data_IF_633443186426
#
_entry.id   IF_633443186426
#
_cell.length_a   1.000
_cell.length_b   1.000
_cell.length_c   1.000
_cell.angle_alpha   90.00
_cell.angle_beta   90.00
_cell.angle_gamma   90.00
#
_symmetry.space_group_name_H-M   'P 1'
#
loop_
_entity.id
_entity.type
_entity.pdbx_description
1 polymer ?
#
# COMPACT_ATOMS: atom_id res chain seq x y z
N UNK A 1 8.61 -28.02 67.80
CA UNK A 1 9.42 -28.60 66.03
C UNK A 1 8.84 -28.54 65.26
N UNK A 2 9.19 -27.35 63.45
CA UNK A 2 8.26 -26.67 63.10
C UNK A 2 7.75 -28.23 62.05
N UNK A 3 6.30 -27.96 61.88
CA UNK A 3 5.09 -28.53 60.99
C UNK A 3 5.42 -27.60 59.40
N UNK A 4 5.85 -28.52 58.47
CA UNK A 4 5.47 -27.34 57.42
C UNK A 4 4.66 -28.09 56.33
N UNK A 5 3.62 -27.34 56.61
CA UNK A 5 2.26 -27.28 55.74
C UNK A 5 2.90 -26.40 54.16
N UNK A 6 2.73 -27.52 53.29
CA UNK A 6 2.61 -26.87 51.27
C UNK A 6 1.46 -26.56 51.22
N UNK A 7 1.20 -24.76 51.24
CA UNK A 7 0.03 -24.53 50.20
C UNK A 7 0.39 -24.57 49.26
N UNK A 8 -0.16 -24.87 47.93
CA UNK A 8 0.11 -24.58 46.80
C UNK A 8 -1.05 -23.19 46.70
N UNK A 9 -0.03 -22.10 46.47
CA UNK A 9 -0.23 -21.11 45.62
C UNK A 9 -0.60 -21.35 44.32
N UNK A 10 -1.91 -20.94 43.64
CA UNK A 10 -2.09 -21.34 42.50
C UNK A 10 -1.49 -19.37 42.14
N UNK A 11 -0.56 -19.29 41.51
CA UNK A 11 0.17 -18.33 40.33
C UNK A 11 -1.81 -17.95 39.40
N UNK A 12 -2.23 -17.05 39.61
CA UNK A 12 -3.22 -16.94 38.88
C UNK A 12 -2.36 -15.83 37.84
N UNK A 13 -2.13 -16.39 36.69
CA UNK A 13 -2.12 -15.36 35.59
C UNK A 13 -3.17 -14.11 35.64
N UNK A 14 -2.66 -12.99 36.12
CA UNK A 14 -3.64 -11.80 36.01
C UNK A 14 -2.74 -11.18 34.50
N UNK A 15 -3.91 -11.79 34.06
CA UNK A 15 -3.84 -10.96 32.66
C UNK A 15 -4.19 -9.57 32.89
N UNK A 16 -2.94 -8.93 33.12
CA UNK A 16 -3.44 -7.55 32.94
C UNK A 16 -3.26 -7.05 31.01
N UNK A 17 -4.21 -7.35 30.60
CA UNK A 17 -5.05 -6.98 29.20
C UNK A 17 -3.54 -5.44 29.14
N UNK A 18 -2.48 -5.54 29.01
CA UNK A 18 -1.72 -4.64 28.73
C UNK A 18 -2.91 -3.32 27.33
N UNK A 19 -2.67 -2.03 27.91
CA UNK A 19 -3.78 -1.61 27.17
C UNK A 19 -3.37 -1.64 25.58
N UNK A 20 -4.33 -2.54 24.42
CA UNK A 20 -3.87 -2.33 23.21
C UNK A 20 -3.60 -0.89 22.31
N UNK A 21 -1.87 -0.91 22.40
CA UNK A 21 -1.14 0.13 21.88
C UNK A 21 -2.29 -0.16 20.39
N UNK A 22 -2.61 0.79 19.94
CA UNK A 22 -3.95 1.39 18.73
C UNK A 22 -2.61 0.18 17.70
N UNK A 23 -3.10 -0.45 17.47
CA UNK A 23 -2.10 -1.17 16.68
C UNK A 23 -2.53 -0.57 15.05
N UNK A 24 -1.74 -0.38 13.87
CA UNK A 24 -2.09 -0.02 13.09
C UNK A 24 -1.73 -1.36 12.18
N UNK A 25 -3.05 -2.07 11.35
CA UNK A 25 -2.59 -3.12 10.38
C UNK A 25 -2.40 -2.61 8.85
N UNK A 26 -1.61 -2.19 8.30
CA UNK A 26 -1.62 -1.85 6.55
C UNK A 26 -2.12 -3.17 5.76
N UNK A 27 -2.41 -4.44 6.43
CA UNK A 27 -3.32 -4.99 5.88
C UNK A 27 -2.79 -5.55 4.23
N UNK A 28 -3.73 -6.04 3.62
CA UNK A 28 -3.18 -5.98 2.35
C UNK A 28 -4.18 -4.96 1.49
N UNK A 29 -3.51 -5.19 0.25
CA UNK A 29 -4.08 -4.13 -1.06
C UNK A 29 -4.23 -4.92 -2.01
N UNK A 30 -5.37 -4.34 -2.98
CA UNK A 30 -5.48 -4.76 -4.35
C UNK A 30 -6.65 -3.71 -5.21
N UNK A 31 -6.79 -3.67 -6.43
CA UNK A 31 -7.76 -2.95 -6.95
C UNK A 31 -8.90 -3.46 -7.15
N UNK A 32 -9.86 -2.78 -7.18
CA UNK A 32 -11.42 -2.55 -7.49
C UNK A 32 -11.67 -4.32 -8.64
N UNK A 33 -10.76 -4.68 -9.28
CA UNK A 33 -10.93 -6.05 -9.77
C UNK A 33 -10.07 -6.86 -9.07
N UNK A 34 -10.07 -7.03 -8.38
CA UNK A 34 -8.75 -8.38 -7.24
C UNK A 34 -7.20 -7.75 -8.33
N UNK A 35 -6.73 -7.18 -8.51
CA UNK A 35 -5.58 -7.68 -9.32
C UNK A 35 -4.16 -6.84 -8.37
N UNK A 36 -3.25 -7.26 -8.31
CA UNK A 36 -2.22 -7.14 -7.62
C UNK A 36 -0.91 -6.47 -8.55
N UNK A 37 -1.33 -7.09 -10.09
CA UNK A 37 -0.38 -6.37 -10.94
C UNK A 37 -1.11 -5.56 -12.06
N UNK A 38 -1.18 -5.13 -12.74
CA UNK A 38 -1.92 -3.80 -13.54
C UNK A 38 -1.18 -3.26 -14.70
N UNK A 39 -1.44 -3.45 -15.84
CA UNK A 39 -0.71 -2.34 -17.07
C UNK A 39 -1.62 -0.97 -17.07
N UNK A 40 -1.26 0.03 -17.79
CA UNK A 40 -1.71 0.78 -18.03
C UNK A 40 -0.95 1.69 -19.04
N UNK A 41 -1.09 2.51 -20.03
CA UNK A 41 -0.94 3.16 -21.02
C UNK A 41 -0.76 4.79 -21.15
N UNK A 42 0.27 5.20 -20.28
CA UNK A 42 0.44 6.34 -19.73
C UNK A 42 0.87 7.35 -21.11
N UNK A 43 -0.04 8.52 -21.46
CA UNK A 43 -0.14 8.75 -22.71
C UNK A 43 -0.33 8.59 -23.82
N UNK A 44 -1.61 7.95 -24.19
CA UNK A 44 -2.62 8.07 -25.05
C UNK A 44 -3.80 9.33 -25.18
N UNK A 45 -3.49 9.89 -24.14
CA UNK A 45 -4.48 10.98 -23.58
C UNK A 45 -5.75 10.26 -23.25
N UNK A 46 -6.07 8.94 -22.45
CA UNK A 46 -7.01 8.57 -21.94
C UNK A 46 -7.04 8.93 -20.87
N UNK A 47 -7.66 8.61 -18.95
CA UNK A 47 -7.48 8.24 -18.32
C UNK A 47 -7.14 7.09 -17.57
N UNK A 48 -5.86 6.39 -16.89
CA UNK A 48 -5.46 5.66 -16.55
C UNK A 48 -5.37 5.34 -15.34
N UNK A 49 -7.13 5.60 -14.92
CA UNK A 49 -7.45 5.39 -13.31
C UNK A 49 -7.40 4.08 -12.78
N UNK A 50 -6.92 4.46 -11.77
CA UNK A 50 -7.04 2.83 -11.06
C UNK A 50 -7.65 3.08 -9.94
N UNK A 51 -8.79 2.40 -9.23
CA UNK A 51 -9.17 2.41 -7.91
C UNK A 51 -8.95 1.41 -6.57
N UNK A 52 -8.59 1.37 -5.76
CA UNK A 52 -7.47 0.23 -5.17
C UNK A 52 -8.83 0.50 -3.45
N UNK A 53 -8.30 -0.96 -3.07
CA UNK A 53 -9.07 -1.69 -2.35
C UNK A 53 -8.36 -2.35 -0.99
N UNK A 54 -8.34 -1.87 0.22
CA UNK A 54 -7.38 -2.61 0.51
C UNK A 54 -8.29 -3.80 1.81
N UNK A 55 -7.83 -4.51 3.00
CA UNK A 55 -8.16 -5.38 3.59
C UNK A 55 -7.65 -5.43 5.22
N UNK A 56 -8.07 -5.13 5.65
CA UNK A 56 -7.29 -4.64 7.14
C UNK A 56 -8.59 -5.20 8.56
N UNK A 57 -7.04 -5.90 10.01
CA UNK A 57 -7.98 -6.00 11.01
C UNK A 57 -8.24 -4.73 12.03
N UNK A 58 -7.68 -3.33 11.51
CA UNK A 58 -7.84 -2.16 12.07
C UNK A 58 -9.01 -1.50 11.23
N UNK A 59 -9.90 -1.28 10.94
CA UNK A 59 -10.64 -0.95 10.56
C UNK A 59 -11.07 0.59 10.76
N UNK A 60 -10.67 1.02 11.71
CA UNK A 60 -11.21 2.50 12.64
C UNK A 60 -9.97 3.11 12.64
N UNK A 61 -8.89 2.87 12.23
CA UNK A 61 -7.64 3.44 11.89
C UNK A 61 -8.14 4.88 10.20
N UNK A 62 -6.71 5.48 10.27
CA UNK A 62 -6.85 5.95 9.07
C UNK A 62 -6.39 5.22 7.77
N UNK A 63 -6.79 5.27 6.82
CA UNK A 63 -5.59 4.60 5.43
C UNK A 63 -5.71 5.65 4.42
N UNK A 64 -4.46 5.62 4.18
CA UNK A 64 -3.93 5.91 2.59
C UNK A 64 -3.55 4.89 1.91
N UNK A 65 -3.09 5.28 0.38
CA UNK A 65 -2.25 4.80 -0.42
C UNK A 65 -0.76 5.74 -0.31
N UNK A 66 0.35 4.72 -0.47
CA UNK A 66 1.29 5.41 -0.83
C UNK A 66 2.27 4.92 -2.47
N UNK A 67 2.36 6.04 -3.39
CA UNK A 67 3.05 4.94 -4.30
C UNK A 67 4.52 5.04 -4.64
N UNK A 68 5.11 4.03 -4.61
CA UNK A 68 6.82 4.09 -4.70
C UNK A 68 7.39 4.34 -6.02
N UNK A 69 8.52 4.33 -6.48
CA UNK A 69 9.18 3.17 -7.40
C UNK A 69 9.80 1.99 -7.21
N UNK A 70 10.76 1.33 -7.56
CA UNK A 70 11.05 -0.19 -7.34
C UNK A 70 11.77 -0.34 -6.09
N UNK A 71 12.66 0.92 -5.75
CA UNK A 71 13.66 1.09 -4.61
C UNK A 71 12.62 2.06 -3.62
N UNK A 72 11.55 2.01 -3.25
CA UNK A 72 11.07 2.29 -2.17
C UNK A 72 10.72 4.18 -2.09
N UNK A 73 11.58 4.81 -2.82
CA UNK A 73 11.37 6.22 -2.97
C UNK A 73 9.82 6.70 -3.27
N UNK A 74 8.96 7.50 -2.62
CA UNK A 74 7.96 7.69 -2.35
C UNK A 74 7.70 8.78 -4.14
N UNK A 75 6.79 8.60 -4.75
CA UNK A 75 6.54 9.07 -6.31
C UNK A 75 5.33 10.31 -5.56
N UNK A 76 4.39 9.80 -4.25
CA UNK A 76 3.44 10.21 -4.88
C UNK A 76 2.80 9.24 -3.36
N UNK A 77 1.43 10.58 -2.77
CA UNK A 77 0.10 9.91 -1.97
C UNK A 77 -1.13 10.66 -2.35
N UNK A 78 -1.42 9.56 -3.05
CA UNK A 78 -3.23 9.96 -3.85
C UNK A 78 -4.12 10.68 -2.89
N UNK A 79 -5.17 11.62 -2.74
CA UNK A 79 -5.65 11.67 -2.40
C UNK A 79 -6.89 11.11 -1.37
N UNK A 80 -6.73 10.07 -2.23
CA UNK A 80 -8.39 9.25 -2.23
C UNK A 80 -7.70 8.03 -2.57
N UNK A 81 -8.61 6.95 -2.72
CA UNK A 81 -8.10 5.38 -2.85
C UNK A 81 -8.40 5.41 -4.18
N UNK A 82 -7.94 6.37 -5.22
CA UNK A 82 -8.06 6.49 -7.23
C UNK A 82 -6.50 7.26 -7.44
N UNK A 83 -6.56 6.80 -8.46
CA UNK A 83 -4.69 7.49 -9.47
C UNK A 83 -5.29 7.44 -10.50
N UNK A 84 -5.30 8.51 -11.19
CA UNK A 84 -4.70 8.30 -12.78
C UNK A 84 -3.40 8.28 -12.92
N UNK A 85 -2.63 7.49 -13.71
CA UNK A 85 -1.26 7.48 -13.81
C UNK A 85 -1.22 7.93 -15.21
N UNK A 86 -2.01 8.93 -15.78
CA UNK A 86 -2.04 9.58 -17.07
C UNK A 86 -0.95 10.44 -16.85
N UNK A 87 0.11 10.30 -17.84
CA UNK A 87 1.53 11.59 -18.34
C UNK A 87 2.72 11.21 -16.83
N UNK A 88 2.41 10.58 -16.19
CA UNK A 88 3.48 9.77 -15.40
C UNK A 88 4.87 9.52 -15.99
N UNK A 89 4.40 9.04 -17.21
CA UNK A 89 5.61 8.09 -18.16
C UNK A 89 5.62 7.01 -18.08
N UNK A 90 6.50 6.21 -18.99
CA UNK A 90 6.95 4.73 -18.97
C UNK A 90 7.60 3.84 -17.45
N UNK A 91 7.65 2.95 -17.17
CA UNK A 91 7.96 2.38 -15.79
C UNK A 91 7.10 1.43 -15.17
N UNK A 92 8.05 0.71 -13.98
CA UNK A 92 7.29 -0.14 -12.84
C UNK A 92 7.01 0.97 -11.66
N UNK A 93 5.87 1.12 -11.01
CA UNK A 93 5.79 2.23 -9.96
C UNK A 93 4.88 0.72 -8.76
N UNK A 94 4.85 0.58 -7.80
CA UNK A 94 4.12 -0.01 -6.13
C UNK A 94 3.58 0.71 -5.82
N UNK A 95 2.03 0.45 -6.18
CA UNK A 95 1.06 0.92 -4.42
C UNK A 95 1.35 0.29 -3.42
N UNK A 96 1.33 0.77 -2.54
CA UNK A 96 0.95 0.55 -0.78
C UNK A 96 -0.47 0.94 -0.24
N UNK A 97 -0.71 0.08 0.62
CA UNK A 97 -1.52 0.41 1.78
C UNK A 97 -0.99 0.79 2.95
N UNK A 98 -1.54 1.82 3.57
CA UNK A 98 -0.57 3.18 4.50
C UNK A 98 -1.73 2.84 6.02
N UNK A 99 -1.85 1.82 6.96
CA UNK A 99 -3.05 2.44 7.92
C UNK A 99 -2.24 3.17 9.21
N UNK A 100 -2.58 4.51 9.35
CA UNK A 100 -2.05 5.31 9.78
C UNK A 100 -3.06 6.44 11.35
N UNK A 101 -1.93 6.41 12.35
CA UNK A 101 -3.03 7.43 13.17
C UNK A 101 -1.62 8.89 13.18
N UNK A 102 -2.62 9.78 13.75
CA UNK A 102 -1.99 11.33 13.51
C UNK A 102 -1.77 11.73 12.26
N UNK A 103 -0.63 12.18 12.01
CA UNK A 103 -0.71 13.02 10.69
C UNK A 103 0.43 12.26 9.57
N UNK A 104 0.34 12.12 8.23
CA UNK A 104 0.81 11.58 7.47
C UNK A 104 2.46 12.78 7.33
N UNK A 105 3.75 12.21 7.77
CA UNK A 105 5.05 12.73 7.44
C UNK A 105 5.77 12.75 6.55
N UNK A 106 5.22 11.82 5.91
CA UNK A 106 6.40 11.03 4.64
C UNK A 106 5.62 11.80 3.50
N UNK A 107 7.10 12.26 2.36
CA UNK A 107 6.58 13.31 1.22
C UNK A 107 7.61 12.44 0.06
N UNK A 108 7.49 12.78 -1.24
CA UNK A 108 7.66 12.24 -2.01
C UNK A 108 9.46 12.49 -1.79
N UNK A 109 9.91 11.70 -2.35
CA UNK A 109 11.48 12.03 -2.46
C UNK A 109 12.12 10.75 -1.22
N UNK A 110 11.29 10.82 -0.21
CA UNK A 110 11.48 10.04 0.82
C UNK A 110 11.42 8.27 0.77
N UNK A 111 12.29 8.00 1.21
CA UNK A 111 12.26 6.05 1.23
C UNK A 111 10.99 5.46 2.09
N UNK A 112 10.07 5.27 2.04
CA UNK A 112 8.88 4.88 1.97
C UNK A 112 9.53 3.82 3.65
N UNK A 113 10.58 3.05 3.39
CA UNK A 113 11.04 2.00 4.78
C UNK A 113 11.77 2.44 5.46
N UNK A 114 12.28 3.83 5.17
CA UNK A 114 13.52 4.16 5.67
C UNK A 114 13.52 5.05 7.06
N UNK A 115 12.05 5.98 7.23
CA UNK A 115 11.39 6.85 7.51
C UNK A 115 10.41 6.67 8.57
N UNK A 116 9.92 7.48 9.45
CA UNK A 116 8.66 7.29 9.76
C UNK A 116 7.54 7.86 8.90
N UNK A 117 6.80 7.01 8.69
CA UNK A 117 5.50 7.56 7.76
C UNK A 117 4.27 8.52 8.30
N UNK A 118 4.32 8.25 9.29
CA UNK A 118 3.51 9.14 10.23
C UNK A 118 4.17 9.92 11.61
N UNK A 119 3.49 10.47 12.30
CA UNK A 119 3.83 11.12 13.41
C UNK A 119 3.16 10.30 14.76
N UNK A 120 2.29 9.19 14.31
CA UNK A 120 1.23 8.16 15.07
C UNK A 120 1.74 6.75 14.74
N UNK A 121 0.96 6.06 15.12
CA UNK A 121 1.27 4.78 14.95
C UNK A 121 1.50 4.25 13.05
N UNK A 122 2.09 3.82 12.17
CA UNK A 122 1.83 2.90 11.03
C UNK A 122 2.34 1.92 10.86
N UNK A 123 1.88 1.25 9.98
CA UNK A 123 2.02 0.30 8.89
C UNK A 123 1.87 -0.03 7.66
N UNK A 124 2.66 -0.38 6.87
CA UNK A 124 2.26 -0.61 5.40
C UNK A 124 2.21 -1.92 4.66
N UNK A 125 0.71 -2.06 3.51
CA UNK A 125 0.26 -3.28 3.36
C UNK A 125 1.57 -4.59 3.54
N UNK A 126 1.01 -5.82 3.33
CA UNK A 126 2.04 -6.96 3.70
C UNK A 126 2.29 -7.03 2.39
N UNK A 127 1.41 -6.50 1.07
CA UNK A 127 1.62 -6.66 -0.19
C UNK A 127 1.32 -5.70 -1.30
N UNK A 128 1.52 -5.51 -2.13
CA UNK A 128 1.87 -4.48 -2.95
C UNK A 128 1.11 -4.33 -4.43
N UNK A 129 0.87 -3.65 -5.32
CA UNK A 129 -0.11 -3.40 -6.56
C UNK A 129 1.41 -2.80 -7.26
N UNK A 130 1.74 -3.93 -7.96
CA UNK A 130 2.72 -3.97 -9.04
C UNK A 130 1.75 -2.81 -10.59
N UNK A 131 2.32 -1.98 -10.75
CA UNK A 131 1.60 -0.88 -12.17
C UNK A 131 2.63 -0.94 -12.93
N UNK A 132 2.34 -1.83 -14.03
CA UNK A 132 3.57 -1.56 -15.09
C UNK A 132 2.72 -0.46 -16.21
N UNK A 133 3.54 0.70 -15.99
CA UNK A 133 3.48 2.02 -17.34
C UNK A 133 3.98 1.85 -18.71
N UNK A 134 3.41 1.49 -19.64
CA UNK A 134 4.09 0.89 -21.00
C UNK A 134 3.54 1.68 -21.87
N UNK A 135 4.11 2.30 -23.25
CA UNK A 135 4.02 3.21 -23.78
C UNK A 135 3.98 2.50 -25.79
N UNK A 136 3.42 1.80 -25.47
CA UNK A 136 3.22 0.93 -26.97
C UNK A 136 3.69 1.85 -27.96
N UNK A 137 4.35 1.37 -29.08
CA UNK A 137 4.21 1.72 -30.60
C UNK A 137 3.23 1.08 -31.23
N UNK A 138 2.49 1.84 -31.75
CA UNK A 138 1.42 0.94 -32.25
C UNK A 138 2.14 1.50 -33.70
N UNK A 139 2.58 0.18 -33.90
CA UNK A 139 3.43 0.27 -35.53
C UNK A 139 2.45 0.29 -36.83
N UNK A 140 2.61 0.28 -37.62
CA UNK A 140 1.38 0.79 -39.10
C UNK A 140 1.75 -0.63 -39.78
N UNK A 141 0.07 -1.02 -39.73
CA UNK A 141 0.49 -1.92 -40.12
C UNK A 141 0.15 -2.22 -41.75
N UNK A 142 0.88 -2.01 -42.93
CA UNK A 142 1.11 -1.95 -44.34
C UNK A 142 0.31 -3.57 -44.86
N UNK A 143 -0.63 -3.56 -45.42
CA UNK A 143 -0.89 -4.85 -46.18
C UNK A 143 -0.47 -4.43 -47.90
N UNK A 144 0.13 -5.69 -48.40
CA UNK A 144 0.81 -5.67 -49.42
C UNK A 144 0.28 -4.86 -50.76
N UNK A 145 -1.12 -4.29 -50.64
CA UNK A 145 -1.55 -3.46 -51.59
C UNK A 145 -1.72 -1.65 -50.99
N UNK A 146 -0.99 -1.16 -50.10
CA UNK A 146 -0.51 -0.18 -49.85
C UNK A 146 -1.76 0.72 -48.65
N UNK A 147 -2.86 -0.17 -48.30
CA UNK A 147 -4.05 0.62 -47.58
C UNK A 147 -3.27 0.88 -46.32
N UNK A 148 -2.83 2.17 -45.77
CA UNK A 148 -2.76 2.01 -44.56
C UNK A 148 -4.41 2.47 -43.52
N UNK A 149 -4.62 1.35 -42.51
CA UNK A 149 -5.53 1.81 -41.86
C UNK A 149 -5.34 3.09 -40.57
#
# INVERSE_FOLDING_TARGET
MNVFKFLLILLGFISYGLPAIAQCDGGSVQTSDGQTTVYTCPGDSMPDVLSFQHSTSTPDVSYAYVITDTNGVILGLPPANEQNFEGAGPGTCLVWGLAYTGSITAMPGDTATAINLSDGCFDLSDNVITVIRDMPDGGTVSTAEGDTL
#
